data_IF_963479635010
#
_entry.id   IF_963479635010
#
_cell.length_a   1.000
_cell.length_b   1.000
_cell.length_c   1.000
_cell.angle_alpha   90.00
_cell.angle_beta   90.00
_cell.angle_gamma   90.00
#
_symmetry.space_group_name_H-M   'P 1'
#
loop_
_entity.id
_entity.type
_entity.pdbx_description
1 polymer ?
#
# COMPACT_ATOMS: atom_id res chain seq x y z
N UNK A 1 -16.61 4.66 -15.76
CA UNK A 1 -15.39 4.16 -16.85
C UNK A 1 -15.56 3.28 -17.35
N UNK A 2 -15.02 3.14 -18.89
CA UNK A 2 -15.14 1.86 -19.75
C UNK A 2 -14.56 0.80 -18.70
N UNK A 3 -15.55 -0.36 -18.82
CA UNK A 3 -15.14 -1.55 -18.60
C UNK A 3 -14.44 -2.23 -19.80
N UNK A 4 -13.23 -2.22 -20.00
CA UNK A 4 -12.37 -2.32 -21.49
C UNK A 4 -12.92 -4.25 -21.39
N UNK A 5 -13.81 -4.65 -22.17
CA UNK A 5 -14.25 -6.09 -22.11
C UNK A 5 -12.79 -6.58 -22.23
N UNK A 6 -12.11 -7.34 -22.25
CA UNK A 6 -10.72 -8.66 -23.02
C UNK A 6 -11.72 -9.58 -23.62
N UNK A 7 -11.34 -8.85 -24.94
CA UNK A 7 -11.60 -9.64 -25.89
C UNK A 7 -10.72 -10.24 -26.12
N UNK A 8 -9.89 -11.54 -25.12
CA UNK A 8 -9.30 -12.28 -25.49
C UNK A 8 -9.10 -13.14 -26.81
N UNK A 9 -8.32 -12.72 -28.37
CA UNK A 9 -8.47 -13.34 -29.31
C UNK A 9 -8.06 -15.24 -28.80
N UNK A 10 -9.12 -16.00 -29.03
CA UNK A 10 -9.25 -17.20 -29.01
C UNK A 10 -8.76 -17.55 -30.59
N UNK A 11 -7.49 -17.42 -30.72
CA UNK A 11 -7.13 -18.15 -32.30
C UNK A 11 -6.70 -19.22 -31.93
N UNK A 12 -7.40 -20.50 -32.86
CA UNK A 12 -6.38 -21.80 -32.69
C UNK A 12 -6.31 -22.75 -31.32
N UNK A 13 -7.61 -22.96 -31.05
CA UNK A 13 -7.89 -24.38 -31.05
C UNK A 13 -9.32 -25.26 -31.53
N UNK A 14 -10.12 -24.61 -32.35
CA UNK A 14 -10.92 -25.65 -32.87
C UNK A 14 -10.42 -25.92 -34.35
N UNK A 15 -10.05 -27.31 -34.29
CA UNK A 15 -9.55 -27.88 -35.45
C UNK A 15 -10.31 -28.99 -34.98
N UNK A 16 -11.30 -29.41 -35.40
CA UNK A 16 -11.97 -30.97 -35.60
C UNK A 16 -13.38 -30.44 -34.90
N UNK A 17 -14.63 -30.67 -35.95
CA UNK A 17 -16.17 -31.38 -35.95
C UNK A 17 -16.99 -30.48 -35.22
N UNK A 18 -17.84 -30.02 -35.82
CA UNK A 18 -19.61 -30.33 -35.99
C UNK A 18 -20.64 -29.07 -35.01
N UNK A 19 -21.23 -28.84 -35.75
CA UNK A 19 -22.30 -28.04 -34.91
C UNK A 19 -22.96 -28.69 -33.79
N UNK A 20 -22.31 -27.97 -32.50
CA UNK A 20 -23.04 -29.05 -31.04
C UNK A 20 -22.03 -29.41 -30.28
N UNK A 21 -20.52 -29.45 -30.71
CA UNK A 21 -19.03 -29.70 -29.53
C UNK A 21 -19.23 -29.05 -28.62
N UNK A 22 -19.88 -29.60 -27.10
CA UNK A 22 -19.63 -29.14 -25.98
C UNK A 22 -18.22 -29.12 -26.17
N UNK A 23 -17.64 -28.55 -24.88
CA UNK A 23 -16.12 -28.62 -24.86
C UNK A 23 -15.84 -29.52 -24.38
N UNK A 24 -14.50 -30.21 -24.14
CA UNK A 24 -14.11 -31.28 -23.16
C UNK A 24 -13.89 -30.62 -21.74
N UNK A 25 -13.32 -31.05 -20.57
CA UNK A 25 -13.27 -30.79 -19.72
C UNK A 25 -11.68 -30.33 -19.56
N UNK A 26 -10.91 -30.84 -20.45
CA UNK A 26 -9.55 -30.38 -20.70
C UNK A 26 -9.60 -29.10 -21.32
N UNK A 27 -10.10 -28.96 -22.66
CA UNK A 27 -10.58 -27.66 -23.64
C UNK A 27 -10.88 -26.78 -22.55
N UNK A 28 -11.70 -26.70 -21.71
CA UNK A 28 -12.67 -25.76 -20.85
C UNK A 28 -11.31 -25.33 -19.86
N UNK A 29 -10.47 -26.34 -19.07
CA UNK A 29 -9.70 -25.68 -18.04
C UNK A 29 -8.57 -25.13 -18.77
N UNK A 30 -7.80 -25.55 -19.93
CA UNK A 30 -6.96 -24.57 -21.04
C UNK A 30 -7.29 -23.79 -21.13
N UNK A 31 -8.74 -23.26 -21.60
CA UNK A 31 -9.53 -21.86 -22.26
C UNK A 31 -9.28 -20.95 -21.03
N UNK A 32 -9.45 -21.48 -19.45
CA UNK A 32 -9.90 -20.65 -18.22
C UNK A 32 -8.47 -20.43 -17.75
N UNK A 33 -7.36 -21.45 -17.88
CA UNK A 33 -5.80 -21.14 -17.96
C UNK A 33 -5.55 -20.53 -18.85
N UNK A 34 -5.99 -19.81 -19.88
CA UNK A 34 -5.06 -18.97 -20.83
C UNK A 34 -6.17 -17.93 -20.60
N UNK A 35 -7.76 -17.60 -20.13
CA UNK A 35 -8.07 -16.27 -19.63
C UNK A 35 -7.45 -15.28 -18.30
N UNK A 36 -7.53 -16.53 -17.46
CA UNK A 36 -6.42 -16.03 -16.19
C UNK A 36 -5.31 -15.40 -16.71
N UNK A 37 -4.47 -16.46 -17.19
CA UNK A 37 -2.86 -15.73 -17.89
C UNK A 37 -3.08 -14.28 -18.76
N UNK A 38 -3.85 -14.14 -19.41
CA UNK A 38 -4.00 -13.41 -20.19
C UNK A 38 -4.55 -11.79 -19.47
N UNK A 39 -5.54 -11.79 -18.20
CA UNK A 39 -5.72 -10.72 -17.64
C UNK A 39 -4.48 -10.27 -16.40
N UNK A 40 -3.53 -11.09 -16.23
CA UNK A 40 -2.58 -11.00 -15.48
C UNK A 40 -1.98 -10.00 -16.29
N UNK A 41 -1.76 -10.64 -17.75
CA UNK A 41 -0.36 -9.95 -18.51
C UNK A 41 -1.64 -8.78 -19.02
N UNK A 42 -2.26 -7.80 -18.98
CA UNK A 42 -3.21 -6.96 -19.60
C UNK A 42 -2.65 -6.04 -17.99
N UNK A 43 -3.00 -6.72 -16.88
CA UNK A 43 -3.11 -6.19 -16.01
C UNK A 43 -1.28 -5.34 -15.41
N UNK A 44 -0.40 -6.06 -15.47
CA UNK A 44 0.98 -6.19 -15.17
C UNK A 44 1.52 -4.94 -16.60
N UNK A 45 0.68 -5.33 -17.58
CA UNK A 45 0.78 -4.25 -18.85
C UNK A 45 0.72 -3.00 -18.19
N UNK A 46 -0.29 -2.74 -17.99
CA UNK A 46 -1.04 -1.49 -17.65
C UNK A 46 -0.67 -0.76 -16.26
N UNK A 47 0.30 -1.44 -15.51
CA UNK A 47 1.04 -1.32 -14.48
C UNK A 47 2.27 -1.16 -14.91
N UNK A 48 3.07 -1.34 -15.93
CA UNK A 48 4.73 -1.35 -16.24
C UNK A 48 3.98 0.00 -17.28
N UNK A 49 3.21 0.45 -18.00
CA UNK A 49 2.82 2.22 -18.69
C UNK A 49 2.56 2.75 -17.58
N UNK A 50 1.80 2.62 -16.54
CA UNK A 50 1.71 3.81 -15.47
C UNK A 50 3.00 3.99 -15.08
N UNK A 51 3.86 2.93 -14.04
CA UNK A 51 4.86 3.42 -13.65
C UNK A 51 6.40 3.97 -14.36
N UNK A 52 6.22 3.43 -15.81
CA UNK A 52 7.48 4.44 -16.05
C UNK A 52 6.96 5.82 -16.40
N UNK A 53 5.63 6.65 -15.55
CA UNK A 53 5.65 7.79 -15.20
C UNK A 53 6.24 8.32 -14.15
N UNK A 54 6.41 7.36 -13.68
CA UNK A 54 7.41 7.57 -12.49
C UNK A 54 9.05 7.91 -12.34
N UNK A 55 9.88 8.72 -11.83
CA UNK A 55 11.51 8.83 -11.40
C UNK A 55 12.18 7.61 -10.94
N UNK A 56 11.83 6.54 -11.55
CA UNK A 56 12.64 5.37 -11.25
C UNK A 56 13.12 4.19 -12.58
N UNK A 57 14.19 4.83 -12.97
CA UNK A 57 14.82 4.39 -14.36
C UNK A 57 14.92 2.47 -13.82
N UNK A 58 14.96 1.97 -15.02
CA UNK A 58 15.17 0.46 -14.39
C UNK A 58 14.35 -0.36 -14.26
N UNK A 59 13.16 0.22 -13.31
CA UNK A 59 11.88 -0.38 -12.95
C UNK A 59 11.11 -1.59 -13.69
N UNK A 60 11.48 -2.99 -13.11
CA UNK A 60 10.60 -3.86 -14.22
C UNK A 60 9.29 -4.25 -12.61
N UNK A 61 8.43 -4.36 -13.10
CA UNK A 61 7.09 -4.45 -12.85
C UNK A 61 7.04 -6.44 -13.39
N UNK A 62 6.97 -7.46 -12.96
CA UNK A 62 7.06 -8.96 -12.58
C UNK A 62 5.55 -9.54 -12.28
N UNK A 63 5.00 -10.70 -12.33
CA UNK A 63 4.29 -11.54 -12.25
C UNK A 63 4.76 -13.68 -12.05
N UNK A 64 3.64 -13.77 -11.10
CA UNK A 64 4.21 -15.33 -11.05
C UNK A 64 2.80 -16.45 -10.39
N UNK A 65 2.47 -17.27 -10.41
CA UNK A 65 1.52 -17.34 -9.83
C UNK A 65 1.90 -18.02 -8.65
N UNK A 66 0.99 -17.80 -7.57
CA UNK A 66 0.79 -18.32 -6.20
C UNK A 66 -0.05 -19.36 -5.32
N UNK A 67 0.05 -19.18 -4.61
CA UNK A 67 -0.84 -20.61 -3.59
C UNK A 67 -1.97 -19.60 -3.41
N UNK A 68 -2.96 -20.55 -3.18
CA UNK A 68 -3.95 -19.98 -2.06
C UNK A 68 -4.12 -19.62 -0.72
N UNK A 69 -2.52 -19.98 -0.22
CA UNK A 69 -2.17 -19.87 1.43
C UNK A 69 -1.93 -18.39 0.94
N UNK A 70 -0.99 -17.44 0.28
CA UNK A 70 -0.27 -16.67 -0.32
C UNK A 70 -1.46 -15.79 -0.24
N UNK A 71 -2.31 -15.96 -0.83
CA UNK A 71 -3.63 -14.76 -1.28
C UNK A 71 -4.32 -14.80 0.00
N UNK A 72 -4.70 -16.08 0.55
CA UNK A 72 -5.55 -16.11 2.05
C UNK A 72 -4.70 -15.33 2.69
N UNK A 73 -3.93 -14.24 2.63
CA UNK A 73 -2.76 -13.53 3.83
C UNK A 73 -4.19 -12.23 3.36
N UNK A 74 -3.95 -11.99 2.27
CA UNK A 74 -4.75 -10.56 2.15
C UNK A 74 -6.23 -10.76 1.70
N UNK A 75 -6.75 -11.97 1.30
CA UNK A 75 -8.01 -12.38 0.76
C UNK A 75 -9.10 -12.87 2.07
N UNK A 76 -10.10 -12.97 2.67
CA UNK A 76 -10.96 -13.79 3.28
C UNK A 76 -11.61 -14.74 1.80
N UNK A 77 -10.69 -16.05 1.80
CA UNK A 77 -11.57 -16.68 0.87
C UNK A 77 -12.88 -17.72 1.75
N UNK A 78 -13.22 -18.02 2.55
CA UNK A 78 -13.72 -18.55 3.19
C UNK A 78 -15.58 -18.07 2.97
N UNK A 79 -15.48 -16.57 2.79
CA UNK A 79 -16.41 -15.67 2.68
C UNK A 79 -17.31 -15.51 1.11
N UNK A 80 -16.41 -16.12 0.23
CA UNK A 80 -16.31 -15.91 -1.24
C UNK A 80 -17.57 -17.54 -1.77
N UNK A 81 -18.18 -17.23 -2.71
CA UNK A 81 -18.65 -18.33 -3.40
C UNK A 81 -17.69 -18.77 -4.26
N UNK A 82 -17.39 -20.34 -4.13
CA UNK A 82 -16.78 -21.23 -4.91
C UNK A 82 -16.92 -21.35 -6.09
N UNK A 83 -15.85 -20.33 -6.88
CA UNK A 83 -15.88 -20.80 -8.39
C UNK A 83 -15.27 -21.99 -8.98
N UNK A 84 -15.55 -22.55 -10.12
CA UNK A 84 -15.18 -23.71 -10.92
C UNK A 84 -13.65 -23.46 -11.28
N UNK A 85 -13.05 -22.49 -11.32
CA UNK A 85 -11.65 -22.25 -12.17
C UNK A 85 -11.22 -21.04 -11.18
N UNK A 86 -10.32 -21.24 -10.24
CA UNK A 86 -9.61 -19.89 -9.50
C UNK A 86 -7.98 -19.95 -9.50
N UNK A 87 -7.65 -19.10 -9.96
CA UNK A 87 -6.11 -18.76 -10.48
C UNK A 87 -5.43 -17.55 -9.54
N UNK A 88 -4.54 -17.51 -8.66
CA UNK A 88 -3.62 -16.73 -7.75
C UNK A 88 -2.50 -16.49 -8.51
N UNK A 89 -2.29 -15.04 -8.22
CA UNK A 89 -1.20 -14.41 -8.92
C UNK A 89 -0.21 -13.32 -8.05
N UNK A 90 0.82 -13.13 -7.95
CA UNK A 90 1.19 -11.81 -7.08
C UNK A 90 2.40 -11.51 -8.34
N UNK A 91 1.92 -10.13 -7.85
CA UNK A 91 3.18 -9.18 -8.75
C UNK A 91 4.13 -8.35 -7.48
N UNK A 92 5.28 -8.65 -8.54
CA UNK A 92 6.43 -8.10 -7.64
C UNK A 92 7.17 -6.86 -8.56
N UNK A 93 7.52 -5.79 -7.59
CA UNK A 93 8.39 -4.70 -8.39
C UNK A 93 10.14 -4.86 -7.79
N UNK A 94 10.97 -4.97 -8.48
CA UNK A 94 12.19 -4.60 -8.99
C UNK A 94 12.61 -3.84 -9.64
N UNK A 95 13.90 -2.91 -9.29
CA UNK A 95 14.71 -2.19 -9.74
C UNK A 95 16.21 -2.60 -10.35
N UNK A 96 16.66 -2.59 -11.02
CA UNK A 96 18.35 -2.16 -11.79
C UNK A 96 19.01 -0.90 -10.62
N UNK A 97 20.26 -1.33 -10.22
CA UNK A 97 20.85 0.16 -9.19
C UNK A 97 19.77 0.83 -8.42
N UNK A 98 18.96 0.32 -7.82
CA UNK A 98 18.28 1.14 -7.20
C UNK A 98 18.90 1.27 -5.13
N UNK A 99 20.11 0.55 -4.97
CA UNK A 99 20.32 1.09 -3.88
C UNK A 99 21.58 1.70 -4.59
N UNK A 100 21.66 1.80 -5.31
CA UNK A 100 22.91 2.84 -6.26
C UNK A 100 22.18 4.37 -6.02
N UNK A 101 20.90 4.25 -6.34
CA UNK A 101 20.32 6.22 -6.59
C UNK A 101 20.04 5.90 -5.53
N UNK A 102 19.31 5.73 -4.13
CA UNK A 102 19.40 6.31 -2.59
C UNK A 102 20.67 6.31 -2.49
N UNK A 103 21.60 5.60 -2.49
CA UNK A 103 22.88 5.87 -2.16
C UNK A 103 23.51 7.68 -2.48
N UNK A 104 23.69 7.52 -3.61
CA UNK A 104 23.90 8.37 -4.08
C UNK A 104 22.81 9.67 -3.57
N UNK A 105 21.36 9.54 -3.40
CA UNK A 105 20.50 10.72 -3.62
C UNK A 105 21.08 11.16 -1.57
N UNK A 106 21.27 9.91 -0.40
CA UNK A 106 21.03 10.03 0.73
C UNK A 106 22.49 10.91 1.05
N UNK A 107 23.30 10.99 0.25
CA UNK A 107 24.70 11.75 0.76
C UNK A 107 24.66 13.55 0.23
N UNK A 108 23.89 13.56 -0.07
CA UNK A 108 23.13 15.11 -0.35
C UNK A 108 22.41 15.95 0.55
N UNK A 109 22.11 16.96 1.43
CA UNK A 109 20.96 17.38 1.60
C UNK A 109 20.00 17.38 1.27
N UNK A 110 18.68 17.25 1.64
CA UNK A 110 17.60 16.92 1.44
C UNK A 110 17.16 15.60 0.64
N UNK A 111 18.09 15.06 0.24
CA UNK A 111 18.33 13.96 -1.02
C UNK A 111 17.22 12.62 -0.27
N UNK A 112 17.39 12.59 1.23
CA UNK A 112 16.31 11.61 1.43
C UNK A 112 15.11 11.55 1.51
N UNK A 113 14.76 12.73 1.33
CA UNK A 113 13.39 13.32 0.95
C UNK A 113 13.08 13.41 -0.56
N UNK A 114 14.20 13.78 -1.55
CA UNK A 114 13.93 13.39 -2.58
C UNK A 114 13.72 11.86 -3.25
N UNK A 115 14.13 11.24 -2.48
CA UNK A 115 14.17 9.63 -2.75
C UNK A 115 12.66 9.12 -2.10
N UNK A 116 12.07 9.73 -1.04
CA UNK A 116 10.47 9.64 -0.38
C UNK A 116 9.67 10.16 -1.47
N UNK A 117 10.41 11.34 -2.16
CA UNK A 117 9.01 11.82 -2.87
C UNK A 117 8.94 10.84 -3.84
N UNK A 118 10.28 10.46 -5.07
CA UNK A 118 10.19 9.21 -6.13
C UNK A 118 9.18 7.98 -5.87
N UNK A 119 9.38 7.40 -4.39
CA UNK A 119 8.45 6.08 -3.54
C UNK A 119 7.28 6.06 -3.54
N UNK A 120 7.03 7.88 -3.13
CA UNK A 120 5.32 8.05 -2.95
C UNK A 120 4.82 8.24 -4.43
N UNK A 121 5.55 8.87 -5.61
CA UNK A 121 4.66 8.40 -6.42
C UNK A 121 4.42 7.28 -7.58
N UNK A 122 5.45 6.63 -7.04
CA UNK A 122 5.83 5.01 -7.90
C UNK A 122 4.34 4.75 -7.28
N UNK A 123 3.66 4.76 -5.56
CA UNK A 123 2.96 4.32 -4.75
C UNK A 123 1.75 4.70 -5.76
N UNK A 124 1.36 6.24 -5.41
CA UNK A 124 0.40 6.81 -6.27
C UNK A 124 0.21 6.30 -7.71
N UNK A 125 0.90 5.80 -8.55
CA UNK A 125 0.69 5.56 -9.89
C UNK A 125 0.37 4.26 -10.06
N UNK A 126 0.86 3.14 -8.67
CA UNK A 126 0.30 1.54 -8.28
C UNK A 126 -1.12 1.91 -8.38
N UNK A 127 -2.04 2.91 -7.23
CA UNK A 127 -3.02 2.95 -7.36
C UNK A 127 -4.09 3.22 -8.16
N UNK A 128 -3.22 4.29 -8.92
CA UNK A 128 -3.84 4.65 -10.19
C UNK A 128 -4.78 3.50 -10.68
N UNK A 129 -3.86 2.38 -11.25
CA UNK A 129 -3.87 1.17 -11.74
C UNK A 129 -4.92 0.13 -11.16
N UNK A 130 -4.52 0.12 -9.79
CA UNK A 130 -5.66 -0.63 -8.94
C UNK A 130 -6.84 -0.28 -8.80
N UNK A 131 -7.31 0.76 -9.04
CA UNK A 131 -8.62 1.31 -9.15
C UNK A 131 -9.15 1.91 -10.34
N UNK A 132 -8.21 1.37 -11.22
CA UNK A 132 -8.73 1.25 -12.61
C UNK A 132 -9.11 -0.26 -12.68
N UNK A 133 -8.57 -1.45 -12.12
CA UNK A 133 -8.78 -2.62 -12.31
C UNK A 133 -9.27 -3.42 -11.49
N UNK A 134 -10.27 -2.31 -10.54
CA UNK A 134 -11.26 -2.40 -9.29
C UNK A 134 -10.68 -4.20 -8.68
N UNK A 135 -9.14 -4.00 -8.04
CA UNK A 135 -9.01 -5.38 -7.55
C UNK A 135 -9.06 -5.79 -6.20
N UNK A 136 -9.74 -4.70 -5.58
CA UNK A 136 -10.22 -5.04 -4.14
C UNK A 136 -10.82 -6.48 -4.46
N UNK A 137 -11.59 -6.82 -5.36
CA UNK A 137 -12.30 -8.01 -5.35
C UNK A 137 -11.77 -8.22 -6.96
N UNK A 138 -11.60 -10.25 -6.79
CA UNK A 138 -11.38 -11.03 -7.70
C UNK A 138 -11.93 -10.74 -9.09
N UNK A 139 -10.82 -10.67 -10.20
CA UNK A 139 -11.62 -10.31 -11.49
C UNK A 139 -12.37 -12.05 -12.32
N UNK A 140 -14.07 -11.68 -11.51
CA UNK A 140 -14.71 -12.75 -12.29
C UNK A 140 -15.23 -12.81 -13.57
N UNK A 141 -15.32 -13.71 -13.86
CA UNK A 141 -15.80 -14.19 -15.52
C UNK A 141 -16.24 -15.73 -15.68
N UNK A 142 -16.83 -16.18 -17.14
CA UNK A 142 -17.53 -17.18 -17.05
C UNK A 142 -16.82 -18.12 -18.48
N UNK A 143 -17.47 -19.37 -18.46
CA UNK A 143 -16.92 -20.12 -19.69
C UNK A 143 -17.67 -21.01 -20.07
N UNK A 144 -19.04 -21.42 -20.82
CA UNK A 144 -19.54 -22.44 -20.75
C UNK A 144 -20.67 -22.52 -19.30
N UNK A 145 -21.05 -21.66 -19.02
CA UNK A 145 -21.45 -21.64 -17.68
C UNK A 145 -20.97 -21.70 -16.20
N UNK A 146 -19.70 -22.14 -15.74
CA UNK A 146 -18.32 -22.42 -15.64
C UNK A 146 -17.77 -20.78 -15.27
N UNK A 147 -17.92 -20.58 -13.56
CA UNK A 147 -16.83 -19.75 -12.92
C UNK A 147 -16.04 -19.39 -12.47
N UNK A 148 -14.67 -18.37 -13.33
CA UNK A 148 -13.72 -18.01 -13.28
C UNK A 148 -13.14 -16.50 -12.65
N UNK A 149 -12.34 -17.26 -11.20
CA UNK A 149 -11.87 -15.84 -10.75
C UNK A 149 -10.56 -15.66 -10.65
N UNK A 150 -9.94 -14.86 -10.66
CA UNK A 150 -8.79 -14.52 -10.93
C UNK A 150 -8.42 -13.45 -9.73
N UNK A 151 -7.64 -13.76 -8.58
CA UNK A 151 -6.55 -12.91 -8.10
C UNK A 151 -5.57 -12.46 -8.53
N UNK A 152 -5.19 -11.32 -8.14
CA UNK A 152 -3.61 -10.06 -7.61
C UNK A 152 -3.16 -9.93 -6.52
N UNK A 153 -2.52 -10.55 -5.56
CA UNK A 153 -2.26 -10.17 -4.37
C UNK A 153 -0.71 -9.57 -4.56
N UNK A 154 -0.45 -8.79 -3.43
CA UNK A 154 0.74 -7.88 -3.10
C UNK A 154 0.33 -6.11 -3.66
N UNK A 155 -0.88 -6.40 -4.52
CA UNK A 155 -1.12 -5.09 -4.92
C UNK A 155 -1.96 -4.36 -3.90
N UNK A 156 -3.22 -5.17 -3.51
CA UNK A 156 -4.35 -4.68 -2.51
C UNK A 156 -3.60 -3.71 -0.94
N UNK A 157 -2.64 -3.90 -0.89
CA UNK A 157 -2.62 -3.51 0.20
C UNK A 157 -2.14 -1.17 -0.22
N UNK A 158 -3.38 -0.94 -0.77
CA UNK A 158 -3.30 0.72 -1.05
C UNK A 158 -2.02 1.62 -0.29
N UNK A 159 -1.78 1.47 1.45
CA UNK A 159 -1.04 2.40 1.55
C UNK A 159 0.24 1.79 1.25
N UNK A 160 0.75 1.14 0.32
CA UNK A 160 2.04 0.22 0.20
C UNK A 160 2.75 0.05 -1.29
N UNK A 161 3.91 0.62 -1.38
CA UNK A 161 4.70 -0.08 -2.14
C UNK A 161 6.02 -0.80 -1.74
N UNK A 162 6.29 -2.02 -2.49
CA UNK A 162 7.97 -2.28 -2.00
C UNK A 162 8.45 -2.54 -3.17
N UNK A 163 9.11 -1.82 -2.89
CA UNK A 163 10.46 -2.04 -4.48
C UNK A 163 12.00 -2.72 -3.96
N UNK A 164 12.45 -4.25 -4.63
CA UNK A 164 13.41 -4.97 -4.55
C UNK A 164 14.52 -4.23 -5.50
N UNK A 165 15.92 -3.74 -5.05
CA UNK A 165 16.59 -3.93 -5.50
C UNK A 165 17.22 -5.07 -5.72
N UNK A 166 17.50 -5.01 -7.72
CA UNK A 166 17.33 -6.78 -8.53
C UNK A 166 18.33 -7.17 -8.10
N UNK A 167 19.56 -6.49 -7.59
CA UNK A 167 21.31 -7.53 -7.39
C UNK A 167 21.08 -7.60 -5.89
N UNK A 168 20.73 -7.07 -5.04
CA UNK A 168 21.18 -7.20 -3.85
C UNK A 168 19.90 -7.89 -2.86
N UNK A 169 18.85 -7.46 -3.40
CA UNK A 169 17.40 -8.26 -2.49
C UNK A 169 16.90 -7.29 -1.71
N UNK A 170 17.23 -5.83 -1.64
CA UNK A 170 17.34 -5.08 -0.43
C UNK A 170 15.74 -4.17 -0.79
N UNK A 171 15.09 -4.33 0.29
CA UNK A 171 13.60 -3.82 -0.22
C UNK A 171 13.49 -2.36 0.70
N UNK A 172 13.25 -1.85 -0.23
CA UNK A 172 12.68 -0.25 -0.13
C UNK A 172 10.99 -0.08 -0.10
N UNK A 173 10.52 -0.31 1.08
CA UNK A 173 8.98 0.09 1.32
C UNK A 173 8.52 1.66 1.79
N UNK A 174 7.73 2.03 0.97
CA UNK A 174 7.30 3.08 1.17
C UNK A 174 5.15 2.89 1.82
N UNK A 175 5.54 3.17 2.30
CA UNK A 175 4.11 2.93 3.68
C UNK A 175 3.46 4.81 3.86
N UNK A 176 1.88 4.69 3.85
CA UNK A 176 1.25 5.91 3.97
C UNK A 176 -0.07 5.87 4.84
N UNK A 177 -0.43 6.17 5.96
CA UNK A 177 -2.09 6.29 6.52
C UNK A 177 -2.34 7.59 6.66
N UNK A 178 -3.74 7.37 7.06
CA UNK A 178 -3.92 8.80 8.16
C UNK A 178 -2.81 9.48 9.10
N UNK A 179 -1.80 8.69 9.51
CA UNK A 179 -0.97 9.55 10.73
C UNK A 179 -0.15 9.68 10.00
N UNK A 180 0.72 9.55 8.95
CA UNK A 180 1.91 9.86 7.99
C UNK A 180 2.32 9.07 7.00
N UNK A 181 3.53 9.45 6.94
CA UNK A 181 4.17 8.20 5.89
C UNK A 181 5.88 7.95 6.15
N UNK A 182 6.13 6.77 5.84
CA UNK A 182 7.55 6.02 6.10
C UNK A 182 8.06 5.24 5.18
N UNK A 183 9.33 5.46 5.09
CA UNK A 183 10.15 4.74 3.95
C UNK A 183 10.71 3.77 5.62
N UNK A 184 11.06 2.50 4.85
CA UNK A 184 11.84 1.24 5.51
C UNK A 184 12.67 1.10 4.53
N UNK A 185 13.82 0.65 4.74
CA UNK A 185 14.85 -0.25 4.16
C UNK A 185 15.31 -1.75 4.45
N UNK A 186 15.04 -2.87 4.16
CA UNK A 186 14.95 -3.67 4.98
C UNK A 186 14.29 -4.07 6.75
N UNK A 187 13.23 -3.36 6.39
CA UNK A 187 12.46 -3.12 7.70
C UNK A 187 12.89 -2.24 8.29
N UNK A 188 13.94 -1.58 8.12
CA UNK A 188 14.34 -0.32 8.93
C UNK A 188 13.87 0.80 8.89
N UNK A 189 13.31 1.86 9.55
CA UNK A 189 12.55 2.96 9.10
C UNK A 189 13.77 4.01 9.16
N UNK A 190 13.65 4.63 7.57
CA UNK A 190 15.08 5.36 7.34
C UNK A 190 14.33 6.97 7.49
N UNK A 191 12.69 7.10 7.01
CA UNK A 191 12.62 8.26 6.98
C UNK A 191 10.75 8.38 7.72
N UNK A 192 10.44 9.47 8.52
CA UNK A 192 9.32 9.38 9.02
C UNK A 192 8.71 10.69 9.24
N UNK A 193 7.51 11.24 8.81
CA UNK A 193 6.49 11.83 8.28
C UNK A 193 5.45 11.54 9.15
N UNK A 194 5.22 12.54 10.40
CA UNK A 194 3.67 12.49 10.60
C UNK A 194 2.90 13.54 10.46
N UNK A 195 1.47 13.69 9.90
CA UNK A 195 0.56 14.32 9.43
C UNK A 195 0.54 15.28 10.90
N UNK A 196 0.40 16.94 10.72
CA UNK A 196 -0.09 17.30 12.08
C UNK A 196 -1.72 17.22 11.94
N UNK A 197 -2.46 16.50 13.78
CA UNK A 197 -3.33 16.57 14.22
C UNK A 197 -4.68 17.45 13.05
N UNK A 198 -4.30 18.33 12.69
CA UNK A 198 -5.52 19.45 12.52
C UNK A 198 -5.45 19.53 10.82
N UNK A 199 -4.83 18.79 10.54
CA UNK A 199 -4.97 18.63 9.01
C UNK A 199 -5.98 17.63 8.63
N UNK A 200 -6.92 17.48 9.50
CA UNK A 200 -8.15 16.39 8.69
C UNK A 200 -9.22 17.24 9.47
N UNK A 201 -9.59 18.44 8.51
CA UNK A 201 -11.06 18.57 8.23
C UNK A 201 -11.17 18.24 6.50
N UNK A 202 -10.90 17.48 5.77
CA UNK A 202 -11.67 17.33 4.66
C UNK A 202 -11.34 15.95 4.30
N UNK A 203 -12.23 14.96 4.07
CA UNK A 203 -12.25 13.90 4.24
C UNK A 203 -11.32 13.21 2.83
N UNK A 204 -10.90 11.78 3.19
CA UNK A 204 -10.96 10.71 1.84
C UNK A 204 -11.80 11.20 0.76
N UNK A 205 -10.80 11.49 -0.64
CA UNK A 205 -11.72 11.48 -1.48
C UNK A 205 -12.79 10.97 -2.24
N UNK A 206 -13.43 10.93 -1.59
CA UNK A 206 -14.61 9.80 -2.35
C UNK A 206 -15.11 10.65 -2.72
N UNK A 207 -15.08 10.92 -4.23
CA UNK A 207 -16.04 11.98 -5.04
C UNK A 207 -17.05 11.14 -4.87
N UNK A 208 -18.00 11.40 -4.33
CA UNK A 208 -19.39 11.57 -4.28
C UNK A 208 -19.91 12.64 -4.98
N UNK A 209 -20.43 12.30 -6.02
CA UNK A 209 -21.07 13.41 -7.26
C UNK A 209 -22.54 13.10 -6.85
N UNK A 210 -22.95 13.76 -5.96
CA UNK A 210 -24.20 14.25 -5.45
C UNK A 210 -24.91 15.15 -5.48
N UNK A 211 -25.82 15.15 -6.64
CA UNK A 211 -26.24 16.95 -6.75
C UNK A 211 -26.79 17.76 -6.09
N UNK A 212 -26.91 18.55 -5.94
CA UNK A 212 -27.62 19.68 -4.81
C UNK A 212 -28.79 19.50 -4.67
N UNK A 213 -29.01 19.17 -3.06
CA UNK A 213 -30.38 19.78 -2.67
C UNK A 213 -30.36 20.58 -1.52
N UNK A 214 -30.60 22.09 -1.86
CA UNK A 214 -30.25 22.78 -0.58
C UNK A 214 -31.32 22.74 0.47
N UNK A 215 -31.25 22.27 1.98
CA UNK A 215 -31.59 22.92 3.00
C UNK A 215 -31.31 23.11 4.02
N UNK A 216 -31.83 24.71 3.96
CA UNK A 216 -31.56 25.34 5.66
C UNK A 216 -31.72 24.76 6.98
N UNK A 217 -30.84 24.77 8.07
CA UNK A 217 -31.22 25.25 9.87
C UNK A 217 -29.99 25.32 10.05
N UNK A 218 -29.68 26.92 10.82
CA UNK A 218 -29.58 27.26 12.24
C UNK A 218 -28.42 26.43 13.05
N UNK A 219 -27.40 27.24 13.71
CA UNK A 219 -27.43 27.58 14.96
C UNK A 219 -26.41 26.54 15.90
N UNK A 220 -24.98 26.36 16.35
CA UNK A 220 -24.62 27.58 17.27
C UNK A 220 -22.97 27.50 17.15
N UNK A 221 -23.06 28.88 17.82
CA UNK A 221 -21.61 29.16 18.09
C UNK A 221 -20.84 29.11 18.98
N UNK A 222 -19.65 28.23 18.98
CA UNK A 222 -18.87 28.93 20.39
C UNK A 222 -17.60 29.61 19.82
N UNK A 223 -17.43 30.40 20.36
CA UNK A 223 -16.44 31.35 20.29
C UNK A 223 -15.68 31.72 21.31
N UNK A 224 -14.08 30.92 20.82
CA UNK A 224 -12.75 30.90 21.45
C UNK A 224 -11.82 31.99 21.02
N UNK A 225 -11.55 32.92 20.90
CA UNK A 225 -10.07 33.65 20.66
C UNK A 225 -8.98 33.27 21.12
N UNK A 226 -8.19 32.72 19.94
CA UNK A 226 -6.79 32.54 20.28
C UNK A 226 -6.01 33.30 19.79
N UNK A 227 -5.40 34.25 20.47
CA UNK A 227 -3.96 34.94 19.99
C UNK A 227 -3.01 34.45 19.78
N UNK A 228 -2.19 35.18 18.56
CA UNK A 228 -0.91 34.26 18.12
C UNK A 228 -0.03 34.81 18.88
N UNK A 229 0.98 33.78 19.51
CA UNK A 229 2.26 33.86 19.55
C UNK A 229 2.76 32.70 19.29
N UNK A 230 3.41 32.84 17.44
CA UNK A 230 4.48 31.66 17.16
C UNK A 230 6.14 31.67 17.73
N UNK A 231 6.33 31.11 18.19
CA UNK A 231 7.89 30.41 18.66
C UNK A 231 8.20 29.47 18.79
N UNK A 232 8.27 28.15 18.01
CA UNK A 232 9.10 26.50 18.22
C UNK A 232 9.80 26.68 16.79
N UNK A 233 10.89 26.53 16.25
CA UNK A 233 12.26 26.32 16.48
C UNK A 233 12.13 24.57 16.50
N UNK A 234 12.56 24.35 15.08
CA UNK A 234 13.08 22.89 14.67
C UNK A 234 13.71 22.11 16.40
N UNK A 235 13.23 21.16 16.76
CA UNK A 235 13.74 20.60 17.36
C UNK A 235 13.80 18.75 16.87
N UNK A 236 15.09 18.76 16.75
CA UNK A 236 15.01 16.97 16.84
C UNK A 236 14.32 16.21 17.79
N UNK A 237 12.92 15.10 17.07
CA UNK A 237 12.42 14.62 18.28
C UNK A 237 13.49 13.70 18.87
N UNK A 238 13.28 13.76 20.36
CA UNK A 238 13.64 13.12 20.87
C UNK A 238 12.62 11.72 21.10
N UNK A 239 13.07 10.55 21.32
CA UNK A 239 12.10 9.41 21.24
C UNK A 239 11.84 9.30 22.89
N UNK A 240 12.21 9.86 23.50
CA UNK A 240 11.84 10.11 24.60
C UNK A 240 11.21 11.55 25.22
N UNK A 241 9.93 11.85 24.50
CA UNK A 241 8.73 13.11 24.43
C UNK A 241 8.56 12.95 26.04
N UNK A 242 9.06 13.81 26.70
CA UNK A 242 7.87 13.55 27.91
C UNK A 242 6.93 14.26 28.04
N UNK A 243 6.60 15.54 26.89
CA UNK A 243 5.45 15.68 26.41
C UNK A 243 4.16 15.56 25.95
N UNK A 244 4.35 13.90 26.03
CA UNK A 244 3.21 13.62 25.44
C UNK A 244 2.65 12.38 26.46
N UNK A 245 3.16 12.50 27.31
CA UNK A 245 2.73 11.84 28.88
C UNK A 245 1.79 12.98 29.74
N UNK A 246 1.30 12.76 30.18
CA UNK A 246 0.28 13.34 31.26
C UNK A 246 0.55 13.43 32.73
N UNK A 247 1.99 12.58 33.27
CA UNK A 247 1.98 12.33 34.44
C UNK A 247 3.64 11.40 34.06
N UNK A 248 4.68 11.89 34.87
CA UNK A 248 5.90 10.83 35.22
C UNK A 248 5.93 9.12 35.16
N UNK A 249 4.62 9.14 35.87
CA UNK A 249 4.16 7.28 36.24
C UNK A 249 3.95 6.68 34.93
N UNK A 250 2.80 7.42 34.05
CA UNK A 250 2.72 7.07 32.47
C UNK A 250 3.93 7.05 31.83
N UNK A 251 4.91 7.89 31.53
CA UNK A 251 6.04 7.48 30.96
C UNK A 251 7.07 6.64 31.43
N UNK A 252 7.51 6.52 32.61
CA UNK A 252 8.31 6.06 33.36
C UNK A 252 7.81 4.68 33.22
N UNK A 253 6.31 4.32 33.27
CA UNK A 253 5.58 2.54 32.87
C UNK A 253 5.94 2.25 31.62
N UNK A 254 6.18 2.70 30.53
CA UNK A 254 6.24 2.42 29.16
C UNK A 254 7.64 2.67 28.90
N UNK A 255 8.43 3.30 29.81
CA UNK A 255 10.45 3.24 29.14
C UNK A 255 11.38 2.77 30.07
N UNK A 256 10.35 2.30 31.14
CA UNK A 256 10.91 1.74 32.44
C UNK A 256 11.84 0.22 32.04
N UNK A 257 11.44 -0.50 31.20
CA UNK A 257 12.24 -1.31 30.50
C UNK A 257 13.75 -1.36 29.53
N UNK A 258 13.28 0.12 28.86
CA UNK A 258 14.64 0.59 27.74
C UNK A 258 15.61 1.07 28.72
N UNK A 259 14.92 1.77 29.87
CA UNK A 259 15.87 2.73 30.94
C UNK A 259 17.04 1.88 31.88
N UNK A 260 15.93 0.61 32.20
CA UNK A 260 16.41 -0.03 32.88
C UNK A 260 17.59 -1.75 32.26
N UNK A 261 18.34 -1.07 30.65
CA UNK A 261 18.65 -2.58 29.77
C UNK A 261 17.89 -3.56 30.06
N UNK A 262 16.31 -3.72 30.68
CA UNK A 262 15.62 -4.87 30.44
C UNK A 262 15.41 -5.19 31.57
N UNK A 263 15.45 -4.19 32.89
CA UNK A 263 15.08 -4.74 33.97
C UNK A 263 14.37 -3.23 34.60
N UNK A 264 12.77 -4.09 34.42
CA UNK A 264 11.76 -3.08 35.01
C UNK A 264 11.98 -2.02 35.90
N UNK A 265 12.46 -2.82 37.02
CA UNK A 265 12.23 -2.38 37.89
C UNK A 265 13.37 -1.37 38.63
N UNK A 266 14.70 -1.83 37.77
CA UNK A 266 15.52 -0.84 38.45
C UNK A 266 15.48 0.23 37.16
N UNK A 267 14.70 0.51 36.27
CA UNK A 267 14.89 1.31 34.99
C UNK A 267 13.67 2.46 35.25
N UNK A 268 12.29 2.21 36.39
CA UNK A 268 11.41 3.07 36.32
C UNK A 268 11.85 4.15 37.15
N UNK A 269 12.75 4.15 37.97
CA UNK A 269 13.41 5.77 38.59
C UNK A 269 13.95 6.37 37.52
N UNK A 270 14.80 5.84 37.02
CA UNK A 270 15.47 6.04 35.68
C UNK A 270 15.01 6.94 34.74
N UNK A 271 13.35 6.30 34.13
CA UNK A 271 12.89 6.70 33.57
C UNK A 271 11.71 8.19 34.08
N UNK A 272 11.79 7.97 34.96
CA UNK A 272 10.80 9.11 36.04
C UNK A 272 11.93 9.84 36.71
N UNK A 273 13.01 10.26 36.49
CA UNK A 273 13.80 11.40 36.68
C UNK A 273 14.05 11.84 35.28
N UNK A 274 14.01 10.89 34.25
CA UNK A 274 14.22 11.71 32.71
C UNK A 274 13.31 12.71 32.83
N UNK A 275 11.82 12.39 32.85
CA UNK A 275 10.72 13.00 32.80
C UNK A 275 10.69 14.48 33.36
N UNK A 276 11.30 14.07 34.35
CA UNK A 276 11.09 15.24 35.69
C UNK A 276 12.10 16.26 35.19
N UNK A 277 13.54 15.68 34.74
CA UNK A 277 14.31 16.86 34.11
C UNK A 277 14.08 17.66 33.09
N UNK A 278 13.27 16.71 32.47
CA UNK A 278 12.60 17.18 30.79
C UNK A 278 11.69 18.07 31.25
N UNK A 279 11.02 18.08 31.80
CA UNK A 279 9.31 18.95 32.09
C UNK A 279 9.56 20.29 33.15
N UNK A 280 10.77 20.06 34.07
CA UNK A 280 11.27 21.59 34.79
C UNK A 280 12.38 22.38 34.11
#
# INVERSE_FOLDING_TARGET
MLKKLLAGVLAALIAGSGAGATMTPEQEQQQADQIAKDYVKEYVSDMRAEMKKGDLENLKVSYSKCSAEVCGKEFDLSRRERADYIYYYQVGYGCEDLNKKYAIMTTRDGGLKEFVDIMRDLKELKYDVIDSHDIDDPYETEINDKTIQVYIVNDQFMPRIMVSDAESGTNYEMWSDYTGESLYVNNESVYHYTAPRDTFNSGTGYKNNKKDSSTSSNKKKYNYNSSSSSKHKYTYSDPYDAEDYDNADDFAEEWAEEFGDGDYDDGYDDAYDYWENAMD
#
